data_IF_349704199121
#
_entry.id   IF_349704199121
#
_cell.length_a   1.000
_cell.length_b   1.000
_cell.length_c   1.000
_cell.angle_alpha   90.00
_cell.angle_beta   90.00
_cell.angle_gamma   90.00
#
_symmetry.space_group_name_H-M   'P 1'
#
loop_
_entity.id
_entity.type
_entity.pdbx_description
1 polymer ?
#
# COMPACT_ATOMS: atom_id res chain seq x y z
N UNK A 1 -2.69 13.51 5.22
CA UNK A 1 -2.85 12.08 4.42
C UNK A 1 -2.34 12.38 2.68
N UNK A 2 -1.98 11.70 1.73
CA UNK A 2 -2.09 11.69 0.36
C UNK A 2 -3.90 11.09 -0.15
N UNK A 3 -4.01 11.47 -0.94
CA UNK A 3 -5.19 11.05 -1.73
C UNK A 3 -4.23 9.63 -2.77
N UNK A 4 -4.27 8.61 -2.13
CA UNK A 4 -3.81 7.41 -3.26
C UNK A 4 -4.48 7.68 -4.68
N UNK A 5 -5.54 8.20 -5.24
CA UNK A 5 -6.36 8.62 -6.44
C UNK A 5 -5.10 9.59 -7.23
N UNK A 6 -4.76 10.53 -6.39
CA UNK A 6 -3.65 12.01 -6.87
C UNK A 6 -2.28 10.73 -7.17
N UNK A 7 -2.03 9.92 -6.34
CA UNK A 7 -0.61 9.11 -6.59
C UNK A 7 -0.88 8.21 -7.73
N UNK A 8 -2.08 7.53 -8.19
CA UNK A 8 -2.53 6.66 -9.09
C UNK A 8 -2.49 7.56 -10.40
N UNK A 9 -3.08 8.90 -10.00
CA UNK A 9 -3.05 9.18 -11.49
C UNK A 9 -1.47 9.77 -11.69
N UNK A 10 -1.06 10.31 -11.16
CA UNK A 10 0.76 10.66 -11.32
C UNK A 10 1.31 9.50 -11.71
N UNK A 11 1.00 8.48 -11.08
CA UNK A 11 2.03 7.02 -11.75
C UNK A 11 1.38 6.90 -13.01
N UNK A 12 -0.13 6.39 -13.20
CA UNK A 12 -0.46 6.88 -14.94
C UNK A 12 0.19 7.67 -15.66
N UNK A 13 0.31 8.66 -15.74
CA UNK A 13 1.27 9.71 -16.64
C UNK A 13 2.76 9.45 -16.42
N UNK A 14 3.67 9.30 -15.39
CA UNK A 14 4.58 8.88 -15.55
C UNK A 14 4.74 7.74 -16.39
N UNK A 15 3.73 6.92 -15.61
CA UNK A 15 4.18 5.26 -17.00
C UNK A 15 4.03 5.60 -18.28
N UNK A 16 2.68 6.16 -18.76
CA UNK A 16 2.80 6.47 -20.29
C UNK A 16 3.64 7.56 -21.13
N UNK A 17 4.21 8.42 -20.20
CA UNK A 17 5.35 9.47 -20.40
C UNK A 17 6.82 8.27 -20.62
N UNK A 18 7.22 7.52 -20.39
CA UNK A 18 8.34 6.86 -20.04
C UNK A 18 8.63 6.80 -18.95
N UNK A 19 8.52 8.36 -18.33
CA UNK A 19 8.98 8.73 -16.92
C UNK A 19 9.27 7.25 -15.70
N UNK A 20 8.29 6.60 -15.80
CA UNK A 20 8.95 5.64 -15.16
C UNK A 20 8.90 4.15 -15.74
N UNK A 21 9.59 2.98 -15.15
CA UNK A 21 9.34 1.37 -15.74
C UNK A 21 9.37 0.75 -14.76
N UNK A 22 8.11 0.54 -14.40
CA UNK A 22 8.06 -0.54 -13.34
C UNK A 22 8.45 -1.82 -13.90
N UNK A 23 8.81 -2.54 -12.88
CA UNK A 23 9.93 -3.88 -13.10
C UNK A 23 8.24 -5.39 -12.72
N UNK A 24 8.51 -6.31 -12.61
CA UNK A 24 7.64 -7.63 -12.32
C UNK A 24 7.92 -7.47 -10.87
N UNK A 25 6.40 -8.31 -10.61
CA UNK A 25 6.82 -8.63 -8.60
C UNK A 25 6.93 -9.57 -8.87
N UNK A 26 7.76 -10.17 -7.47
CA UNK A 26 8.28 -11.65 -7.32
C UNK A 26 7.06 -12.35 -7.22
N UNK A 27 6.64 -12.84 -6.30
CA UNK A 27 5.33 -13.53 -6.45
C UNK A 27 4.33 -13.24 -6.97
N UNK A 28 3.26 -12.17 -7.37
CA UNK A 28 2.17 -12.07 -8.28
C UNK A 28 2.33 -11.72 -9.50
N UNK A 29 2.76 -12.78 -10.32
CA UNK A 29 3.63 -12.03 -11.76
C UNK A 29 3.08 -11.38 -12.69
N UNK A 30 1.67 -10.89 -12.44
CA UNK A 30 0.43 -10.27 -12.89
C UNK A 30 0.47 -8.88 -12.74
N UNK A 31 1.36 -8.51 -11.82
CA UNK A 31 2.07 -7.26 -10.76
C UNK A 31 3.15 -6.43 -11.58
N UNK A 32 2.76 -5.44 -11.34
CA UNK A 32 4.49 -4.36 -10.93
C UNK A 32 4.65 -3.97 -9.70
N UNK A 33 5.99 -3.50 -9.70
CA UNK A 33 6.59 -2.88 -8.61
C UNK A 33 7.84 -2.16 -9.09
N UNK A 34 7.41 -0.08 -8.64
CA UNK A 34 8.39 0.40 -8.63
C UNK A 34 9.20 1.39 -7.77
N UNK A 35 10.20 0.55 -7.00
CA UNK A 35 10.56 1.52 -6.03
C UNK A 35 11.11 2.35 -6.39
N UNK A 36 11.24 3.92 -5.20
CA UNK A 36 11.31 5.31 -5.64
C UNK A 36 11.66 6.18 -4.47
N UNK A 37 11.94 7.33 -4.58
CA UNK A 37 12.30 8.22 -3.28
C UNK A 37 11.73 9.34 -3.41
N UNK A 38 10.39 9.72 -3.19
CA UNK A 38 9.82 11.41 -3.24
C UNK A 38 10.46 11.97 -2.82
N UNK A 39 10.88 11.89 -1.47
CA UNK A 39 11.93 12.96 -0.68
C UNK A 39 12.99 12.36 -0.01
N UNK A 40 13.78 13.17 0.27
CA UNK A 40 15.37 12.46 0.80
C UNK A 40 14.89 11.21 2.23
N UNK A 41 15.72 9.88 1.81
CA UNK A 41 15.36 9.39 2.86
C UNK A 41 13.94 8.61 2.77
N UNK A 42 12.67 8.95 2.11
CA UNK A 42 11.70 8.55 2.19
C UNK A 42 11.27 7.25 1.10
N UNK A 43 11.18 6.00 1.04
CA UNK A 43 11.68 5.40 -0.02
C UNK A 43 9.85 4.72 0.10
N UNK A 44 9.76 4.78 -1.17
CA UNK A 44 7.77 4.58 -1.34
C UNK A 44 8.46 3.09 -2.74
N UNK A 45 7.65 2.12 -2.03
CA UNK A 45 7.20 1.00 -2.98
C UNK A 45 5.95 1.51 -3.53
N UNK A 46 5.83 1.21 -4.62
CA UNK A 46 4.57 1.83 -5.68
C UNK A 46 4.28 0.12 -6.53
N UNK A 47 2.83 -0.29 -6.50
CA UNK A 47 2.78 -1.81 -6.85
C UNK A 47 1.00 -1.34 -7.48
N UNK A 48 1.60 -2.00 -8.98
CA UNK A 48 0.22 -1.73 -9.80
C UNK A 48 -0.07 -2.73 -10.78
N UNK A 49 -1.57 -2.83 -11.18
CA UNK A 49 -2.22 -3.72 -12.21
C UNK A 49 -2.22 -3.43 -13.44
N UNK A 50 -1.99 -3.33 -14.61
CA UNK A 50 -1.84 -2.97 -15.75
C UNK A 50 -2.70 -3.71 -16.32
N UNK A 51 -3.35 -2.82 -17.36
CA UNK A 51 -4.34 -3.69 -18.31
C UNK A 51 -4.33 -3.09 -19.71
N UNK A 52 -3.57 -3.35 -20.77
CA UNK A 52 -3.18 -2.82 -22.06
C UNK A 52 -2.87 -1.09 -22.39
N UNK A 53 -1.94 -0.66 -21.04
CA UNK A 53 -1.24 0.08 -20.88
C UNK A 53 -2.07 1.00 -19.80
N UNK A 54 -3.13 0.62 -19.21
CA UNK A 54 -3.92 1.02 -18.15
C UNK A 54 -3.48 1.06 -16.88
N UNK A 55 -3.55 1.74 -15.75
CA UNK A 55 -3.00 0.85 -14.80
C UNK A 55 -4.43 0.94 -14.43
N UNK A 56 -4.87 -0.04 -13.91
CA UNK A 56 -6.51 -0.75 -13.08
C UNK A 56 -6.51 -1.16 -11.83
N UNK A 57 -5.21 -0.93 -11.01
CA UNK A 57 -5.17 -0.58 -9.34
C UNK A 57 -3.91 0.03 -9.20
N UNK A 58 -3.81 0.68 -7.77
CA UNK A 58 -2.98 1.08 -7.22
C UNK A 58 -2.33 1.01 -5.82
N UNK A 59 -1.66 0.26 -5.48
CA UNK A 59 -0.82 0.56 -3.72
C UNK A 59 0.38 0.98 -3.54
N UNK A 60 0.35 1.85 -3.05
CA UNK A 60 2.25 2.49 -2.22
C UNK A 60 2.17 1.60 -0.82
N UNK A 61 3.59 1.91 -0.33
CA UNK A 61 3.65 1.69 1.05
C UNK A 61 4.74 2.76 0.89
N UNK A 62 5.14 3.62 1.99
CA UNK A 62 5.56 4.66 2.38
C UNK A 62 6.09 4.25 3.85
N UNK A 63 7.85 4.89 3.94
CA UNK A 63 7.98 4.51 5.21
C UNK A 63 7.36 5.54 6.64
N UNK A 64 7.12 5.67 7.51
CA UNK A 64 6.50 6.46 8.40
C UNK A 64 7.22 6.22 10.15
N UNK A 65 6.77 6.84 10.90
CA UNK A 65 7.14 7.19 11.83
C UNK A 65 6.98 5.34 12.83
N UNK A 66 8.23 4.73 13.31
CA UNK A 66 8.76 3.26 13.71
C UNK A 66 7.47 3.39 14.96
N UNK A 67 7.48 2.21 15.49
CA UNK A 67 6.45 1.84 16.20
C UNK A 67 6.87 0.75 16.99
N UNK A 68 7.04 0.39 18.14
CA UNK A 68 8.03 -0.09 18.98
C UNK A 68 9.34 -0.86 18.70
N UNK A 69 10.13 0.04 18.03
CA UNK A 69 11.16 -0.15 17.57
C UNK A 69 11.01 -0.76 16.21
N UNK A 70 9.55 -1.17 15.43
CA UNK A 70 9.81 -1.66 14.32
C UNK A 70 9.53 -0.62 12.85
N UNK A 71 9.59 -1.19 11.90
CA UNK A 71 9.72 -0.15 10.60
C UNK A 71 8.16 0.13 10.55
N UNK A 72 7.57 0.83 10.09
CA UNK A 72 6.17 1.06 9.73
C UNK A 72 5.91 1.36 8.14
N UNK A 73 4.90 0.60 7.67
CA UNK A 73 4.90 1.37 6.10
C UNK A 73 3.32 1.55 6.37
N UNK A 74 3.06 2.55 6.14
CA UNK A 74 1.61 3.22 5.65
C UNK A 74 0.77 2.78 4.04
N UNK A 75 0.48 1.92 4.22
CA UNK A 75 -0.20 1.63 2.65
C UNK A 75 -1.35 2.66 2.38
N UNK A 76 -1.22 2.71 1.09
CA UNK A 76 -2.21 3.47 0.39
C UNK A 76 -2.58 2.77 -1.14
N UNK A 77 -3.97 3.25 -1.33
CA UNK A 77 -4.73 2.07 -2.42
C UNK A 77 -5.84 2.67 -3.37
N UNK A 78 -5.85 3.10 -4.38
CA UNK A 78 -6.44 3.34 -5.33
C UNK A 78 -6.58 2.13 -6.42
N UNK A 79 -7.94 2.85 -7.13
CA UNK A 79 -9.19 2.17 -8.56
C UNK A 79 -9.21 3.43 -9.21
N UNK A 80 -9.27 3.48 -10.07
CA UNK A 80 -9.85 4.48 -11.11
C UNK A 80 -11.25 4.18 -11.24
N UNK A 81 -12.51 5.14 -11.22
CA UNK A 81 -13.43 4.80 -11.49
C UNK A 81 -14.07 3.96 -12.29
N UNK A 82 -13.45 3.73 -13.58
CA UNK A 82 -14.65 2.81 -14.31
C UNK A 82 -13.78 1.49 -14.12
N UNK A 83 -13.10 1.08 -13.03
CA UNK A 83 -12.71 -0.54 -13.10
C UNK A 83 -13.23 -0.75 -11.16
N UNK A 84 -14.04 0.24 -10.57
CA UNK A 84 -14.12 -0.21 -9.43
C UNK A 84 -15.11 -1.08 -9.40
N UNK A 85 -15.87 -1.36 -8.02
CA UNK A 85 -16.88 -2.93 -7.95
C UNK A 85 -15.77 -4.06 -8.28
N UNK A 86 -15.03 -3.98 -8.78
CA UNK A 86 -14.72 -5.08 -9.32
C UNK A 86 -13.14 -6.22 -8.67
N UNK A 87 -13.22 -5.97 -7.28
CA UNK A 87 -12.03 -6.33 -6.05
C UNK A 87 -10.88 -6.23 -6.31
N UNK A 88 -10.56 -5.08 -7.34
CA UNK A 88 -9.59 -4.70 -7.48
C UNK A 88 -8.39 -3.84 -6.29
N UNK A 89 -8.89 -2.91 -5.21
CA UNK A 89 -8.51 -2.22 -4.24
C UNK A 89 -7.95 -3.28 -3.39
N UNK A 90 -9.05 -4.27 -2.73
CA UNK A 90 -8.15 -5.61 -1.85
C UNK A 90 -7.13 -6.39 -2.58
N UNK A 91 -7.31 -6.59 -4.27
CA UNK A 91 -6.39 -7.42 -4.74
C UNK A 91 -5.24 -6.71 -4.74
N UNK A 92 -4.91 -5.76 -5.38
CA UNK A 92 -3.33 -4.41 -4.89
C UNK A 92 -3.28 -4.31 -3.99
N UNK A 93 -3.98 -4.28 -2.45
CA UNK A 93 -3.53 -4.30 -1.57
C UNK A 93 -2.78 -5.55 -1.39
N UNK A 94 -3.48 -6.60 -1.22
CA UNK A 94 -2.73 -8.07 -0.99
C UNK A 94 -1.49 -7.74 -1.50
N UNK A 95 -1.77 -8.05 -3.02
CA UNK A 95 0.20 -7.96 -3.93
C UNK A 95 1.00 -7.22 -2.71
N UNK A 96 0.65 -5.71 -2.69
CA UNK A 96 1.51 -4.77 -1.92
C UNK A 96 1.92 -5.57 -0.85
N UNK A 97 1.37 -6.27 0.03
CA UNK A 97 1.95 -7.21 1.35
C UNK A 97 2.53 -8.12 1.37
N UNK A 98 1.93 -8.97 0.20
CA UNK A 98 2.54 -10.07 0.42
C UNK A 98 4.17 -9.83 -0.41
N UNK A 99 4.16 -9.17 -1.34
CA UNK A 99 5.50 -8.29 -2.18
C UNK A 99 6.26 -8.25 -1.08
N UNK A 100 6.11 -6.93 0.07
CA UNK A 100 6.93 -6.55 0.64
C UNK A 100 7.25 -7.65 1.96
N UNK A 101 5.95 -8.47 2.23
CA UNK A 101 6.43 -9.64 3.46
C UNK A 101 7.78 -10.69 2.58
N UNK A 102 7.44 -10.90 1.57
CA UNK A 102 8.32 -11.84 0.52
C UNK A 102 9.71 -10.89 0.74
N UNK A 103 9.87 -9.94 0.03
CA UNK A 103 10.79 -8.98 -0.11
C UNK A 103 11.85 -9.19 1.10
N UNK A 104 11.53 -8.74 2.87
CA UNK A 104 11.81 -8.49 4.05
C UNK A 104 12.63 -10.18 4.38
N UNK A 105 11.62 -11.30 4.02
CA UNK A 105 11.83 -12.45 4.47
C UNK A 105 13.04 -13.08 4.09
N UNK A 106 13.07 -12.68 2.40
CA UNK A 106 14.54 -12.86 1.56
C UNK A 106 15.64 -12.34 2.20
N UNK A 107 15.46 -10.91 2.81
CA UNK A 107 16.58 -10.04 3.03
C UNK A 107 16.72 -10.67 4.73
N UNK A 108 16.17 -11.79 5.32
CA UNK A 108 16.34 -11.70 7.14
C UNK A 108 16.06 -10.41 7.74
N UNK A 109 15.27 -9.70 7.28
CA UNK A 109 14.99 -8.52 7.86
C UNK A 109 14.01 -8.61 8.90
N UNK A 110 14.04 -7.97 10.07
CA UNK A 110 13.48 -8.04 11.26
C UNK A 110 11.81 -8.05 10.88
N UNK A 111 10.63 -8.05 12.06
CA UNK A 111 9.55 -7.96 11.80
C UNK A 111 8.99 -6.35 11.42
N UNK A 112 7.63 -6.34 10.42
CA UNK A 112 7.57 -4.88 10.74
C UNK A 112 5.92 -4.75 10.41
N UNK A 113 5.55 -3.77 11.09
CA UNK A 113 4.04 -3.31 10.45
C UNK A 113 3.70 -2.66 9.72
N UNK A 114 2.74 -3.51 8.30
CA UNK A 114 1.85 -2.47 7.46
C UNK A 114 0.45 -2.09 8.06
N UNK A 115 -0.06 -0.85 7.81
CA UNK A 115 -1.15 0.04 8.12
C UNK A 115 -1.86 0.77 7.29
N UNK A 116 -3.13 0.74 7.74
CA UNK A 116 -3.96 1.60 6.45
C UNK A 116 -4.85 2.66 7.62
N UNK A 117 -5.08 3.79 7.82
CA UNK A 117 -5.54 4.97 7.91
C UNK A 117 -6.44 5.47 7.07
N UNK A 118 -7.84 5.00 7.33
CA UNK A 118 -9.27 5.14 6.43
C UNK A 118 -9.89 6.39 7.88
N UNK A 119 -10.63 6.83 6.74
CA UNK A 119 -12.14 7.89 7.22
C UNK A 119 -12.81 7.35 7.36
N UNK A 120 -13.79 7.96 8.41
CA UNK A 120 -14.81 6.91 9.07
C UNK A 120 -15.85 7.16 8.05
N UNK A 121 -16.23 7.90 7.39
CA UNK A 121 -16.98 8.18 5.82
C UNK A 121 -16.78 7.52 5.06
N UNK A 122 -15.31 7.10 4.65
CA UNK A 122 -14.77 6.28 3.36
C UNK A 122 -15.09 4.89 3.76
N UNK A 123 -16.51 4.30 3.52
CA UNK A 123 -17.25 2.81 3.85
C UNK A 123 -16.48 1.57 2.90
N UNK A 124 -16.09 2.01 1.77
CA UNK A 124 -15.51 1.48 1.11
C UNK A 124 -13.93 1.21 1.23
N UNK A 125 -13.17 2.13 1.54
CA UNK A 125 -12.29 1.66 2.04
C UNK A 125 -11.45 0.81 3.21
N UNK A 126 -12.89 1.12 4.31
CA UNK A 126 -12.89 0.21 5.35
C UNK A 126 -13.36 -1.00 5.27
N UNK A 127 -14.35 -1.26 4.06
CA UNK A 127 -14.31 -2.71 3.78
C UNK A 127 -13.31 -3.26 3.12
N UNK A 128 -12.14 -2.75 2.28
CA UNK A 128 -11.08 -3.60 2.07
C UNK A 128 -9.86 -3.38 2.85
N UNK A 129 -9.90 -2.49 3.40
CA UNK A 129 -8.81 -2.42 4.91
C UNK A 129 -9.54 -3.57 5.83
N UNK A 130 -10.77 -4.05 6.36
CA UNK A 130 -11.11 -4.86 7.20
C UNK A 130 -10.56 -6.45 6.74
N UNK A 131 -10.69 -6.17 4.83
CA UNK A 131 -10.99 -7.70 4.60
C UNK A 131 -9.12 -8.23 4.24
N UNK A 132 -8.36 -7.15 4.61
CA UNK A 132 -6.83 -7.50 3.91
C UNK A 132 -6.07 -7.44 5.43
N UNK A 133 -6.64 -6.46 6.32
CA UNK A 133 -5.85 -6.35 7.61
C UNK A 133 -6.62 -6.99 8.94
N UNK A 134 -7.98 -7.11 8.63
CA UNK A 134 -8.64 -7.77 10.09
C UNK A 134 -9.48 -6.43 10.59
N UNK A 135 -9.73 -6.29 12.25
CA UNK A 135 -10.51 -5.67 12.64
C UNK A 135 -9.53 -3.87 13.00
N UNK A 136 -10.56 -2.79 12.74
CA UNK A 136 -9.19 -1.62 13.05
C UNK A 136 -9.56 -1.34 14.38
N UNK A 137 -8.17 -0.37 15.30
CA UNK A 137 -8.62 0.13 16.23
C UNK A 137 -8.82 1.89 15.63
N UNK A 138 -9.85 2.50 16.88
CA UNK A 138 -9.59 4.01 16.51
C UNK A 138 -8.22 4.54 16.86
N UNK A 139 -7.71 5.64 15.44
CA UNK A 139 -6.63 5.74 16.10
C UNK A 139 -6.35 7.79 15.91
N UNK A 140 -7.53 8.34 15.81
CA UNK A 140 -7.81 9.71 15.75
C UNK A 140 -8.33 10.65 15.06
N UNK A 141 -7.80 11.93 14.60
CA UNK A 141 -8.94 12.11 13.31
C UNK A 141 -7.53 12.78 12.43
N UNK A 142 -8.16 12.84 10.93
CA UNK A 142 -7.26 13.26 10.15
C UNK A 142 -6.74 14.81 10.22
N UNK A 143 -6.00 15.84 10.26
CA UNK A 143 -5.96 16.68 10.21
C UNK A 143 -6.58 17.75 9.61
N UNK A 144 -6.15 17.53 8.08
CA UNK A 144 -7.24 18.29 7.57
C UNK A 144 -8.74 18.39 7.40
N UNK A 145 -9.22 17.86 7.87
CA UNK A 145 -10.75 17.37 7.59
C UNK A 145 -11.21 17.42 9.43
N UNK A 146 -11.09 17.36 10.39
CA UNK A 146 -11.36 16.89 11.28
C UNK A 146 -11.63 15.60 11.71
N UNK A 147 -11.96 14.20 10.57
CA UNK A 147 -12.53 13.29 10.52
C UNK A 147 -12.01 12.42 11.06
N UNK A 148 -12.88 11.41 11.75
CA UNK A 148 -12.03 10.77 12.67
C UNK A 148 -11.67 9.19 11.77
N UNK A 149 -10.43 8.71 12.27
CA UNK A 149 -9.61 8.09 11.57
C UNK A 149 -9.61 6.37 11.68
N UNK A 150 -10.29 5.44 11.24
CA UNK A 150 -9.52 3.82 11.69
C UNK A 150 -8.16 3.32 11.54
N UNK A 151 -7.63 2.73 12.17
CA UNK A 151 -6.51 2.34 11.74
C UNK A 151 -6.68 0.68 11.90
N UNK A 152 -5.89 -0.13 10.77
CA UNK A 152 -5.82 -1.28 10.20
C UNK A 152 -4.29 -1.41 10.43
N UNK A 153 -4.27 -2.53 11.25
CA UNK A 153 -2.63 -2.96 10.97
C UNK A 153 -2.65 -4.51 11.41
N UNK A 154 -1.23 -5.20 10.59
CA UNK A 154 -0.94 -6.42 10.92
C UNK A 154 0.93 -5.96 10.85
N UNK A 155 1.04 -7.24 11.56
CA UNK A 155 2.63 -7.44 11.94
C UNK A 155 2.92 -8.52 10.78
N UNK A 156 3.84 -8.37 10.15
CA UNK A 156 4.74 -9.28 9.07
C UNK A 156 6.12 -9.73 9.44
N UNK A 157 6.67 -10.11 8.58
CA UNK A 157 8.27 -10.89 9.15
C UNK A 157 8.38 -12.30 9.57
N UNK A 158 9.50 -12.55 9.88
CA UNK A 158 9.91 -13.78 10.69
C UNK A 158 10.03 -13.54 12.44
N UNK A 159 9.22 -13.91 12.67
CA UNK A 159 9.76 -14.22 14.40
C UNK A 159 11.18 -14.62 14.88
N UNK A 160 11.84 -13.99 15.65
CA UNK A 160 13.10 -14.15 15.79
C UNK A 160 13.55 -15.63 16.17
N UNK A 161 13.17 -16.48 16.13
CA UNK A 161 13.53 -17.67 16.62
C UNK A 161 12.69 -18.95 16.01
N UNK A 162 12.26 -18.42 14.95
CA UNK A 162 11.80 -19.91 14.26
C UNK A 162 12.72 -20.37 13.23
N UNK A 163 13.53 -21.42 13.73
CA UNK A 163 14.51 -21.86 13.26
C UNK A 163 13.69 -23.59 12.29
#
# INVERSE_FOLDING_TARGET
MVDPTDALTSFQEAYTTGLVAPQNCDVHKEAFVLLDEPLPNQKRFSYVLIEFGEVIAFANLSLTDPLDGKVVFQIGYAVPPAHRGKGLARRIAKVAIDEIDHGFRRANSPMFYVEASVIDSNIASQRVAQNVFGDSKQSGADERTGETLKLYRVLLGKKPFEL
#
